data_IF_090582424494
#
_entry.id   IF_090582424494
#
_cell.length_a   1.000
_cell.length_b   1.000
_cell.length_c   1.000
_cell.angle_alpha   90.00
_cell.angle_beta   90.00
_cell.angle_gamma   90.00
#
_symmetry.space_group_name_H-M   'P 1'
#
loop_
_entity.id
_entity.type
_entity.pdbx_description
1 polymer ?
#
# COMPACT_ATOMS: atom_id res chain seq x y z
N UNK A 1 16.90 -9.71 -6.69
CA UNK A 1 16.37 -10.03 -5.97
C UNK A 1 16.11 -9.18 -4.67
N UNK A 2 15.34 -8.10 -5.30
CA UNK A 2 15.47 -6.66 -4.21
C UNK A 2 13.93 -6.88 -3.44
N UNK A 3 14.71 -7.43 -2.43
CA UNK A 3 13.07 -7.94 -1.13
C UNK A 3 12.64 -5.95 -1.32
N UNK A 4 11.13 -5.58 -0.57
CA UNK A 4 10.71 -4.51 -0.76
C UNK A 4 11.12 -3.90 0.50
N UNK A 5 12.19 -3.66 1.13
CA UNK A 5 12.48 -2.82 2.32
C UNK A 5 11.83 -1.71 2.24
N UNK A 6 10.87 -1.70 3.78
CA UNK A 6 10.04 -0.59 4.03
C UNK A 6 10.36 0.04 5.52
N UNK A 7 10.42 1.48 5.34
CA UNK A 7 11.02 2.07 6.91
C UNK A 7 9.66 1.53 7.58
N UNK A 8 9.75 1.61 9.13
CA UNK A 8 8.96 1.41 10.16
C UNK A 8 7.71 2.20 9.99
N UNK A 9 7.75 3.44 9.69
CA UNK A 9 6.82 4.11 9.48
C UNK A 9 5.76 3.41 8.38
N UNK A 10 6.06 3.41 7.24
CA UNK A 10 5.45 2.53 6.09
C UNK A 10 5.05 1.10 6.50
N UNK A 11 5.97 0.28 7.27
CA UNK A 11 5.09 -0.76 7.73
C UNK A 11 4.08 -0.88 8.67
N UNK A 12 4.10 0.18 9.69
CA UNK A 12 3.07 0.34 10.20
C UNK A 12 2.02 1.09 9.63
N UNK A 13 1.95 2.01 8.52
CA UNK A 13 0.96 2.40 7.80
C UNK A 13 0.16 0.98 6.83
N UNK A 14 1.12 0.38 6.57
CA UNK A 14 0.83 -0.99 5.73
C UNK A 14 -0.25 -1.48 6.49
N UNK A 15 0.08 -1.97 8.15
CA UNK A 15 -0.65 -2.95 8.86
C UNK A 15 -2.13 -1.84 9.05
N UNK A 16 -1.80 -0.42 9.09
CA UNK A 16 -2.89 0.49 9.13
C UNK A 16 -3.80 0.29 7.56
N UNK A 17 -3.18 0.20 6.82
CA UNK A 17 -4.14 -0.34 5.75
C UNK A 17 -4.99 -1.63 5.63
N UNK A 18 -4.17 -2.66 6.46
CA UNK A 18 -4.74 -4.14 5.87
C UNK A 18 -5.88 -3.85 7.49
N UNK A 19 -5.82 -3.19 8.28
CA UNK A 19 -6.30 -3.28 9.14
C UNK A 19 -7.56 -2.65 8.68
N UNK A 20 -7.90 -1.51 8.08
CA UNK A 20 -8.50 -0.56 7.68
C UNK A 20 -9.53 -1.41 6.62
N UNK A 21 -8.94 -2.34 5.63
CA UNK A 21 -9.38 -2.90 4.37
C UNK A 21 -10.36 -3.85 5.30
N UNK A 22 -9.40 -5.16 5.70
CA UNK A 22 -9.91 -6.41 6.67
C UNK A 22 -11.60 -5.93 7.34
N UNK A 23 -11.77 -4.58 7.82
CA UNK A 23 -12.75 -3.97 8.31
C UNK A 23 -13.71 -3.62 7.52
N UNK A 24 -13.25 -3.29 6.53
CA UNK A 24 -14.35 -3.19 4.84
C UNK A 24 -14.86 -4.23 3.99
N UNK A 25 -14.24 -5.05 4.16
CA UNK A 25 -14.23 -5.93 2.74
C UNK A 25 -14.44 -7.57 3.82
N UNK A 26 -13.56 -7.86 4.61
CA UNK A 26 -13.36 -9.08 5.44
C UNK A 26 -12.23 -9.97 4.66
N UNK A 27 -11.90 -9.29 3.98
CA UNK A 27 -10.45 -9.56 3.47
C UNK A 27 -9.17 -9.69 3.95
N UNK A 28 -8.01 -10.47 4.14
CA UNK A 28 -6.72 -10.26 5.27
C UNK A 28 -5.76 -10.89 4.00
N UNK A 29 -4.96 -9.76 4.20
CA UNK A 29 -3.29 -10.32 3.20
C UNK A 29 -2.89 -10.58 4.33
N UNK A 30 -1.35 -11.65 3.87
CA UNK A 30 -0.57 -12.17 4.29
C UNK A 30 0.51 -10.84 4.14
N UNK A 31 1.01 -9.75 5.21
CA UNK A 31 2.07 -8.89 4.93
C UNK A 31 3.60 -9.29 4.90
N UNK A 32 3.71 -10.96 5.29
CA UNK A 32 4.52 -11.31 5.40
C UNK A 32 5.42 -11.92 3.91
N UNK A 33 4.21 -12.15 3.09
CA UNK A 33 4.73 -11.85 1.61
C UNK A 33 4.54 -10.98 0.79
N UNK A 34 5.47 -10.83 0.20
CA UNK A 34 5.49 -9.90 -0.92
C UNK A 34 4.46 -9.88 -2.06
N UNK A 35 3.65 -10.91 -2.60
CA UNK A 35 2.42 -10.74 -3.27
C UNK A 35 1.36 -10.53 -2.03
N UNK A 36 1.05 -10.94 -1.31
CA UNK A 36 0.22 -10.13 -0.24
C UNK A 36 -0.40 -8.60 0.05
N UNK A 37 1.15 -7.99 0.07
CA UNK A 37 1.93 -6.72 0.10
C UNK A 37 0.92 -6.13 -1.48
N UNK A 38 1.08 -6.55 -2.29
CA UNK A 38 0.94 -6.02 -3.59
C UNK A 38 -0.67 -6.32 -4.07
N UNK A 39 -1.07 -7.62 -3.62
CA UNK A 39 -2.62 -7.52 -3.77
C UNK A 39 -3.29 -6.37 -3.04
N UNK A 40 -2.98 -6.23 -1.69
CA UNK A 40 -3.53 -5.38 -0.87
C UNK A 40 -3.76 -3.87 -1.99
N UNK A 41 -2.04 -4.00 -2.27
CA UNK A 41 -2.08 -2.08 -2.46
C UNK A 41 -2.95 -2.20 -3.51
N UNK A 42 -3.05 -3.11 -4.73
CA UNK A 42 -3.78 -3.02 -5.84
C UNK A 42 -4.85 -3.16 -5.40
N UNK A 43 -5.88 -3.95 -4.70
CA UNK A 43 -7.17 -3.97 -4.26
C UNK A 43 -7.58 -2.49 -3.79
N UNK A 44 -7.14 -2.40 -2.79
CA UNK A 44 -7.15 -0.69 -1.78
C UNK A 44 -7.33 0.43 -2.62
N UNK A 45 -6.34 0.52 -3.72
CA UNK A 45 -6.28 1.65 -4.57
C UNK A 45 -7.57 1.72 -5.20
N UNK A 46 -8.21 0.85 -5.40
CA UNK A 46 -9.35 1.07 -6.52
C UNK A 46 -10.80 1.24 -5.35
N UNK A 47 -10.67 1.41 -3.87
CA UNK A 47 -11.55 1.66 -2.69
C UNK A 47 -11.73 2.92 -2.75
N UNK A 48 -13.34 3.40 -2.56
CA UNK A 48 -13.80 4.50 -2.61
C UNK A 48 -13.89 5.00 -1.27
N UNK A 49 -13.60 4.46 0.12
CA UNK A 49 -13.90 4.77 0.94
C UNK A 49 -12.90 5.23 1.71
N UNK A 50 -13.14 6.44 2.41
CA UNK A 50 -12.26 7.60 2.73
C UNK A 50 -11.32 7.19 3.88
N UNK A 51 -11.68 5.84 4.75
CA UNK A 51 -10.51 5.57 5.91
C UNK A 51 -9.43 4.91 5.05
N UNK A 52 -9.94 3.75 4.32
CA UNK A 52 -9.10 3.24 3.38
C UNK A 52 -7.95 3.53 2.35
N UNK A 53 -8.80 4.56 1.80
CA UNK A 53 -8.09 5.83 0.69
C UNK A 53 -6.98 6.76 1.49
N UNK A 54 -7.33 7.16 2.44
CA UNK A 54 -6.64 8.03 3.91
C UNK A 54 -5.34 7.00 4.02
N UNK A 55 -5.45 5.87 4.26
CA UNK A 55 -4.40 5.10 5.09
C UNK A 55 -3.73 4.49 3.70
N UNK A 56 -4.32 4.32 2.28
CA UNK A 56 -3.42 4.02 1.30
C UNK A 56 -2.44 5.24 1.21
N UNK A 57 -3.11 6.76 1.14
CA UNK A 57 -2.26 7.50 0.58
C UNK A 57 -1.13 8.19 1.41
N UNK A 58 -1.55 7.81 2.97
CA UNK A 58 -0.45 7.85 4.18
C UNK A 58 0.51 6.53 4.04
N UNK A 59 0.53 5.68 3.27
CA UNK A 59 1.57 4.48 2.86
C UNK A 59 2.67 5.04 2.13
N UNK A 60 1.56 5.47 0.81
CA UNK A 60 2.68 5.97 -0.32
C UNK A 60 3.63 6.89 -0.15
N UNK A 61 3.04 8.26 1.07
CA UNK A 61 3.67 9.35 1.32
C UNK A 61 5.19 8.76 2.30
N UNK A 62 5.15 7.48 2.96
CA UNK A 62 6.28 7.26 3.56
C UNK A 62 7.09 6.46 2.39
N UNK A 63 6.86 6.56 1.64
CA UNK A 63 7.37 5.72 0.53
C UNK A 63 8.56 6.84 0.24
N UNK A 64 9.51 6.35 -0.59
CA UNK A 64 10.60 6.74 -1.70
C UNK A 64 10.32 6.31 -3.11
N UNK A 65 11.27 7.32 -4.01
CA UNK A 65 10.97 7.20 -5.38
C UNK A 65 11.28 6.30 -5.72
N UNK A 66 12.47 5.11 -5.07
CA UNK A 66 12.89 3.74 -5.89
C UNK A 66 12.18 2.87 -5.55
N UNK A 67 11.35 3.03 -3.59
CA UNK A 67 10.39 2.15 -4.02
C UNK A 67 9.03 1.97 -4.19
N UNK A 68 8.84 2.97 -5.14
CA UNK A 68 7.82 3.33 -5.86
C UNK A 68 8.12 2.64 -6.95
N UNK A 69 8.96 3.22 -7.81
CA UNK A 69 9.51 2.58 -9.28
C UNK A 69 9.17 1.26 -8.81
N UNK A 70 10.02 0.55 -7.54
CA UNK A 70 10.03 -1.13 -7.60
C UNK A 70 8.28 -1.93 -7.56
N UNK A 71 7.53 -0.97 -6.83
CA UNK A 71 5.92 -1.38 -6.79
C UNK A 71 5.43 -1.31 -8.34
N UNK A 72 5.54 -0.20 -9.07
CA UNK A 72 4.89 -0.07 -10.40
C UNK A 72 5.78 -1.04 -11.41
N UNK A 73 7.27 -1.27 -11.23
CA UNK A 73 7.65 -2.08 -11.84
C UNK A 73 7.29 -3.84 -11.82
N UNK A 74 6.92 -4.31 -10.54
CA UNK A 74 5.79 -5.19 -9.86
C UNK A 74 4.35 -5.34 -10.42
N UNK A 75 4.25 -3.97 -11.25
CA UNK A 75 2.68 -4.00 -11.72
C UNK A 75 1.87 -3.45 -10.98
N UNK A 76 2.02 -3.00 -9.78
CA UNK A 76 1.27 -2.17 -8.97
C UNK A 76 0.97 -0.83 -9.73
N UNK A 77 -0.60 -0.53 -9.69
CA UNK A 77 -0.48 0.61 -10.71
C UNK A 77 -0.76 1.57 -8.83
N UNK A 78 0.05 2.16 -8.45
CA UNK A 78 0.25 3.44 -7.49
C UNK A 78 -1.01 4.43 -8.01
N UNK A 79 -1.81 4.83 -7.06
CA UNK A 79 -2.93 5.94 -7.27
C UNK A 79 -1.79 6.91 -6.13
N UNK A 80 -1.16 7.55 -6.75
CA UNK A 80 -0.36 8.86 -6.55
C UNK A 80 -1.40 10.05 -5.75
N UNK A 81 -1.75 10.93 -4.52
CA UNK A 81 -2.33 12.13 -4.42
C UNK A 81 -2.05 12.92 -5.53
N UNK A 82 -2.77 13.73 -6.14
CA UNK A 82 -2.45 14.79 -7.22
C UNK A 82 -1.64 15.77 -6.85
N UNK A 83 -1.39 16.04 -5.07
CA UNK A 83 -0.24 17.07 -4.90
C UNK A 83 1.06 16.87 -4.38
N UNK A 84 1.66 15.52 -5.32
CA UNK A 84 3.03 15.32 -5.58
C UNK A 84 3.52 15.56 -6.58
N UNK A 85 3.34 16.95 -6.41
CA UNK A 85 3.93 17.62 -7.79
C UNK A 85 5.46 18.98 -7.44
#
# INVERSE_FOLDING_TARGET
MDTLIFSQAAIFRLHQLDNQYYHHTGERYRLANENGILDLLENSASIADRKIRRAYFAFIMELDKNQINALEERGVRLRLPANLH
#
